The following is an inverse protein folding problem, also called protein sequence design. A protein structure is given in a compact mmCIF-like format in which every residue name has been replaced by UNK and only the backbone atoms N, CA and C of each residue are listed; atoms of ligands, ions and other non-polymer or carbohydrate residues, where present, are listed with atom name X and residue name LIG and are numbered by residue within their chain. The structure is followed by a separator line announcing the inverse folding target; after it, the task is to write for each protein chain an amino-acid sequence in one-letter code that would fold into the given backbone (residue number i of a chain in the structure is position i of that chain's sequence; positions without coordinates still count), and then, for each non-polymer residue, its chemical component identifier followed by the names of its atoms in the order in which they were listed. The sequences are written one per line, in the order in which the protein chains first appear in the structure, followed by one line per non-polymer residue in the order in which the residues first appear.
data_IF_504048497933
#
_entry.id   IF_504048497933
#
_cell.length_a   1.000
_cell.length_b   1.000
_cell.length_c   1.000
_cell.angle_alpha   90.00
_cell.angle_beta   90.00
_cell.angle_gamma   90.00
#
_symmetry.space_group_name_H-M   'P 1'
#
loop_
_entity.id
_entity.type
_entity.pdbx_description
1 polymer ?
#
# COMPACT_ATOMS: atom_id res chain seq x y z
N UNK A 1 -10.94 61.63 77.83
CA UNK A 1 -11.36 62.17 76.62
C UNK A 1 -10.50 60.66 75.73
N UNK A 2 -10.42 59.35 75.29
CA UNK A 2 -9.83 58.57 74.71
C UNK A 2 -10.36 58.74 72.85
N UNK A 3 -10.03 58.86 72.21
CA UNK A 3 -10.66 58.88 70.54
C UNK A 3 -9.91 57.68 70.26
N UNK A 4 -11.12 56.56 69.90
CA UNK A 4 -10.35 55.48 69.25
C UNK A 4 -9.92 55.10 67.77
N UNK A 5 -8.76 54.82 67.45
CA UNK A 5 -7.33 54.78 66.53
C UNK A 5 -8.85 53.64 65.20
N UNK A 6 -9.15 54.31 64.08
CA UNK A 6 -9.37 53.66 62.96
C UNK A 6 -8.31 52.73 62.50
N UNK A 7 -8.75 51.23 62.80
CA UNK A 7 -7.76 50.47 61.81
C UNK A 7 -8.33 50.63 60.23
N UNK A 8 -7.44 51.07 59.34
CA UNK A 8 -7.56 50.90 57.94
C UNK A 8 -7.20 49.14 58.07
N UNK A 9 -8.11 48.52 57.46
CA UNK A 9 -8.24 47.28 56.62
C UNK A 9 -7.28 47.17 55.33
N UNK A 10 -6.25 46.71 55.04
CA UNK A 10 -6.02 46.67 53.52
C UNK A 10 -6.36 46.12 53.05
N UNK A 11 -6.78 46.18 51.53
CA UNK A 11 -7.83 45.43 50.66
C UNK A 11 -6.62 44.39 50.03
N UNK A 12 -7.04 43.38 49.88
CA UNK A 12 -6.02 42.35 49.39
C UNK A 12 -5.93 42.97 47.46
N UNK A 13 -4.92 42.77 47.25
CA UNK A 13 -4.23 42.75 45.98
C UNK A 13 -4.77 42.35 45.23
N UNK A 14 -5.31 42.69 43.72
CA UNK A 14 -5.90 41.49 42.58
C UNK A 14 -4.86 40.64 42.09
N UNK A 15 -4.86 39.33 42.21
CA UNK A 15 -4.73 37.69 41.90
C UNK A 15 -4.14 37.98 41.02
N UNK A 16 -3.00 37.85 39.86
CA UNK A 16 -2.62 38.13 38.75
C UNK A 16 -3.19 37.19 37.95
N UNK A 17 -4.14 37.43 37.01
CA UNK A 17 -4.95 36.58 36.22
C UNK A 17 -3.99 35.21 35.59
N UNK A 18 -3.94 33.84 36.08
CA UNK A 18 -3.57 32.51 35.86
C UNK A 18 -3.49 32.64 33.86
N UNK A 19 -2.57 33.25 33.42
CA UNK A 19 -2.77 32.57 32.23
C UNK A 19 -2.92 31.05 32.05
N UNK A 20 -3.79 30.61 31.23
CA UNK A 20 -4.16 29.37 30.84
C UNK A 20 -3.00 28.59 30.52
N UNK A 21 -2.76 27.38 31.24
CA UNK A 21 -1.87 26.44 30.44
C UNK A 21 -1.99 26.00 29.17
N UNK A 22 -0.11 26.12 28.73
CA UNK A 22 -0.49 25.02 26.94
C UNK A 22 -1.71 24.01 27.23
N UNK A 23 -2.34 24.26 26.20
CA UNK A 23 -3.05 22.81 25.96
C UNK A 23 -2.61 21.71 25.31
N UNK A 24 -2.12 20.01 26.22
CA UNK A 24 -1.62 19.58 26.46
C UNK A 24 -1.53 18.83 24.77
N UNK A 25 -0.30 18.65 23.74
CA UNK A 25 -0.51 18.34 22.22
C UNK A 25 -1.88 17.01 22.57
N UNK A 26 -2.46 17.31 21.78
CA UNK A 26 -3.47 16.12 21.44
C UNK A 26 -3.10 15.12 20.86
N UNK A 27 -2.83 13.89 21.29
CA UNK A 27 -2.47 12.02 20.96
C UNK A 27 -2.74 12.43 19.48
N UNK A 28 -1.76 11.64 18.96
CA UNK A 28 -1.94 11.31 17.36
C UNK A 28 -2.78 10.76 17.52
N UNK A 29 -3.84 10.62 16.46
CA UNK A 29 -5.28 10.17 16.33
C UNK A 29 -4.76 8.59 15.92
N UNK A 30 -5.23 7.68 16.19
CA UNK A 30 -4.99 6.30 15.30
C UNK A 30 -5.00 6.10 14.14
N UNK A 31 -4.01 5.23 13.12
CA UNK A 31 -3.92 5.49 12.28
C UNK A 31 -4.40 3.74 12.12
N UNK A 32 -4.84 3.64 10.94
CA UNK A 32 -5.19 2.52 10.37
C UNK A 32 -4.39 1.71 9.18
N UNK A 33 -3.73 0.93 9.37
CA UNK A 33 -2.73 0.40 7.99
C UNK A 33 -3.90 -0.80 7.27
N UNK A 34 -3.61 -0.82 6.27
CA UNK A 34 -4.27 -2.06 5.55
C UNK A 34 -3.07 -3.31 5.10
N UNK A 35 -2.71 -4.70 5.51
CA UNK A 35 -1.84 -5.46 4.36
C UNK A 35 -2.97 -6.14 3.78
N UNK A 36 -2.27 -6.23 2.05
CA UNK A 36 -3.23 -7.40 1.29
C UNK A 36 -1.96 -8.35 1.14
N UNK A 37 -2.25 -9.44 1.78
CA UNK A 37 -1.43 -10.48 0.96
C UNK A 37 -1.12 -11.05 -0.18
N UNK A 38 -0.24 -11.85 -0.56
CA UNK A 38 -0.47 -12.84 -1.78
C UNK A 38 -1.33 -14.02 -1.88
N UNK A 39 -1.54 -14.22 -2.47
CA UNK A 39 -2.25 -15.71 -3.21
C UNK A 39 -2.97 -15.48 -4.67
N UNK A 40 -2.42 -14.91 -5.88
CA UNK A 40 -3.07 -14.92 -6.96
C UNK A 40 -4.61 -14.85 -7.23
N UNK A 41 -5.12 -15.54 -7.66
CA UNK A 41 -6.90 -15.31 -7.54
C UNK A 41 -7.44 -14.76 -6.49
N UNK A 42 -6.82 -15.57 -5.15
CA UNK A 42 -7.84 -15.03 -3.88
C UNK A 42 -7.63 -13.97 -3.71
N UNK A 43 -6.93 -12.94 -4.02
CA UNK A 43 -6.56 -11.68 -4.04
C UNK A 43 -8.26 -11.04 -4.68
N UNK A 44 -9.38 -11.92 -5.04
CA UNK A 44 -10.66 -11.39 -5.20
C UNK A 44 -11.11 -11.68 -4.17
N UNK A 45 -11.06 -12.41 -3.49
CA UNK A 45 -11.41 -12.17 -1.59
C UNK A 45 -11.31 -11.00 -1.14
N UNK A 46 -9.64 -10.30 -1.01
CA UNK A 46 -9.66 -9.34 -0.48
C UNK A 46 -10.65 -7.76 -0.82
N UNK A 47 -11.05 -8.07 -2.09
CA UNK A 47 -11.96 -7.27 -2.71
C UNK A 47 -13.38 -7.12 -2.14
N UNK A 48 -13.80 -8.30 -2.28
CA UNK A 48 -14.74 -8.66 -1.11
C UNK A 48 -15.35 -8.11 -0.35
N UNK A 49 -13.97 -8.17 0.25
CA UNK A 49 -14.15 -7.63 2.13
C UNK A 49 -14.28 -6.02 2.22
N UNK A 50 -13.37 -5.31 1.20
CA UNK A 50 -13.15 -3.93 0.84
C UNK A 50 -14.77 -3.33 0.47
N UNK A 51 -15.23 -4.20 -0.14
CA UNK A 51 -16.40 -4.07 -0.61
C UNK A 51 -17.56 -3.83 0.38
N UNK A 52 -17.18 -4.94 1.16
CA UNK A 52 -18.40 -5.00 2.81
C UNK A 52 -17.63 -3.47 3.42
N UNK A 53 -16.77 -3.26 3.42
CA UNK A 53 -16.26 -1.78 4.46
C UNK A 53 -16.79 -1.03 3.89
N UNK A 54 -16.68 -0.91 2.37
CA UNK A 54 -17.30 0.67 1.54
C UNK A 54 -18.73 0.53 1.83
N UNK A 55 -19.50 -0.67 1.75
CA UNK A 55 -21.13 -0.46 1.93
C UNK A 55 -21.40 -0.30 3.49
N UNK A 56 -20.60 -0.80 4.53
CA UNK A 56 -20.44 -0.68 5.82
C UNK A 56 -20.42 1.52 6.05
N UNK A 57 -19.00 1.66 5.44
CA UNK A 57 -19.32 3.01 5.48
C UNK A 57 -20.82 3.38 4.95
N UNK A 58 -20.57 3.35 4.06
CA UNK A 58 -22.45 4.07 3.20
C UNK A 58 -23.35 4.32 4.10
N UNK A 59 -23.55 2.69 4.66
CA UNK A 59 -25.04 2.67 5.86
C UNK A 59 -24.36 3.52 6.84
N UNK A 60 -23.67 3.60 7.75
CA UNK A 60 -23.11 4.30 8.50
C UNK A 60 -23.14 6.19 8.52
N UNK A 61 -23.53 6.41 7.06
CA UNK A 61 -23.34 7.95 6.59
C UNK A 61 -21.34 8.52 6.02
N UNK A 62 -20.61 7.78 6.37
CA UNK A 62 -19.26 7.61 6.53
C UNK A 62 -19.28 7.50 4.79
N UNK A 63 -19.53 7.74 4.03
CA UNK A 63 -19.03 7.51 2.25
C UNK A 63 -18.24 8.87 2.20
N UNK A 64 -18.71 9.56 2.40
CA UNK A 64 -18.01 11.23 2.24
C UNK A 64 -16.80 11.88 3.07
N UNK A 65 -16.80 10.87 4.34
CA UNK A 65 -15.60 10.92 4.99
C UNK A 65 -13.92 10.14 4.74
N UNK A 66 -13.15 10.98 5.44
CA UNK A 66 -11.72 10.69 4.23
C UNK A 66 -11.16 8.95 4.02
N UNK A 67 -10.70 8.85 3.58
CA UNK A 67 -9.81 7.24 3.34
C UNK A 67 -9.56 6.41 4.88
N UNK A 68 -10.61 5.46 5.11
CA UNK A 68 -10.31 4.91 6.11
C UNK A 68 -8.70 4.14 6.51
N UNK A 69 -7.96 4.00 5.63
CA UNK A 69 -7.10 2.78 5.56
C UNK A 69 -5.74 3.53 4.43
N UNK A 70 -4.90 4.81 5.49
CA UNK A 70 -4.25 6.11 4.76
C UNK A 70 -3.11 5.33 4.89
N UNK A 71 -2.91 3.97 5.66
CA UNK A 71 -1.09 3.16 4.93
C UNK A 71 -1.55 1.78 4.55
N UNK A 72 -1.17 1.30 3.46
CA UNK A 72 -1.44 0.40 2.39
C UNK A 72 -0.27 -0.41 2.31
N UNK A 73 -0.24 -1.74 2.10
CA UNK A 73 0.68 -2.33 2.07
C UNK A 73 0.33 -3.86 1.72
N UNK A 74 1.38 -4.07 0.08
CA UNK A 74 0.66 -5.48 -0.33
C UNK A 74 1.87 -6.22 -0.91
N UNK A 75 1.67 -7.50 -1.06
CA UNK A 75 2.68 -8.30 -1.57
C UNK A 75 2.12 -8.95 -2.81
N UNK A 76 2.73 -9.43 -4.26
CA UNK A 76 1.89 -10.25 -5.04
C UNK A 76 0.60 -9.38 -5.53
N UNK A 77 -0.47 -10.19 -5.69
CA UNK A 77 -1.66 -9.95 -6.60
C UNK A 77 -1.89 -8.64 -5.66
N UNK A 78 -1.76 -8.91 -3.89
CA UNK A 78 -2.02 -7.91 -3.16
C UNK A 78 -0.90 -6.64 -3.50
N UNK A 79 -0.79 -6.93 -3.64
CA UNK A 79 0.83 -5.54 -4.37
C UNK A 79 0.17 -4.30 -5.15
N UNK A 80 -0.63 -5.11 -6.38
CA UNK A 80 -1.59 -5.02 -7.46
C UNK A 80 -2.46 -4.38 -6.87
N UNK A 81 -3.51 -4.92 -6.20
CA UNK A 81 -4.94 -4.11 -4.97
C UNK A 81 -4.23 -3.16 -4.59
N UNK A 82 -3.01 -3.27 -3.69
CA UNK A 82 -2.89 -2.51 -2.61
C UNK A 82 -2.37 -0.88 -3.54
N UNK A 83 -1.51 -1.11 -4.89
CA UNK A 83 -1.33 0.03 -5.61
C UNK A 83 -2.48 0.65 -6.18
N UNK A 84 -3.65 -0.59 -6.68
CA UNK A 84 -4.96 0.37 -7.26
C UNK A 84 -5.64 1.42 -5.95
N UNK A 85 -5.72 0.63 -5.27
CA UNK A 85 -6.42 1.42 -3.88
C UNK A 85 -6.11 2.53 -3.75
N UNK A 86 -4.14 2.63 -3.72
CA UNK A 86 -3.58 4.13 -3.19
C UNK A 86 -3.85 4.69 -3.92
N UNK A 87 -3.79 4.62 -5.58
CA UNK A 87 -3.89 5.68 -6.37
C UNK A 87 -5.43 6.21 -6.65
N UNK A 88 -6.13 6.06 -5.84
CA UNK A 88 -7.50 6.11 -5.60
C UNK A 88 -8.14 6.82 -4.18
N UNK A 89 -7.26 6.74 -3.22
CA UNK A 89 -7.49 7.02 -1.92
C UNK A 89 -8.46 8.38 -1.82
N UNK A 90 -8.26 9.09 -2.61
CA UNK A 90 -9.02 10.51 -2.16
C UNK A 90 -10.73 9.71 -2.59
N UNK A 91 -11.08 9.12 -3.09
CA UNK A 91 -12.38 8.58 -3.21
C UNK A 91 -12.18 6.78 -3.02
N UNK A 92 -12.63 6.55 -1.63
CA UNK A 92 -12.12 5.21 -1.03
C UNK A 92 -12.92 4.00 -1.86
N UNK A 93 -14.52 4.52 -1.57
CA UNK A 93 -15.77 4.12 -2.30
C UNK A 93 -15.91 3.20 -3.03
N UNK A 94 -15.68 4.23 -4.28
CA UNK A 94 -15.90 4.77 -5.79
C UNK A 94 -14.67 3.29 -6.51
N UNK A 95 -13.31 3.66 -5.34
CA UNK A 95 -12.08 3.05 -5.76
C UNK A 95 -12.30 1.51 -6.13
N UNK A 96 -12.91 1.13 -4.37
CA UNK A 96 -13.19 -0.11 -4.43
C UNK A 96 -14.01 -0.42 -5.48
N UNK A 97 -15.01 -0.03 -5.47
CA UNK A 97 -15.99 -0.64 -6.55
C UNK A 97 -15.41 -1.12 -7.65
N UNK A 98 -14.87 0.26 -8.38
CA UNK A 98 -14.02 -0.35 -9.21
C UNK A 98 -12.98 -1.38 -9.53
N UNK A 99 -12.30 -1.35 -8.38
CA UNK A 99 -11.00 -3.05 -8.23
C UNK A 99 -11.97 -4.40 -8.61
N UNK A 100 -13.04 -3.99 -7.11
CA UNK A 100 -13.73 -5.07 -7.32
C UNK A 100 -14.54 -5.85 -8.69
N UNK A 101 -15.10 -4.25 -9.48
CA UNK A 101 -15.81 -4.81 -10.96
C UNK A 101 -14.77 -5.23 -11.64
N UNK A 102 -13.21 -5.23 -12.11
CA UNK A 102 -12.39 -5.62 -12.60
C UNK A 102 -12.09 -6.95 -12.34
N UNK A 103 -11.79 -7.08 -10.77
CA UNK A 103 -11.90 -9.11 -10.46
C UNK A 103 -12.77 -9.88 -10.80
N UNK A 104 -14.03 -9.27 -10.93
CA UNK A 104 -15.47 -9.79 -11.43
C UNK A 104 -15.64 -10.70 -12.91
N UNK A 105 -14.65 -9.49 -13.70
CA UNK A 105 -14.86 -9.50 -15.25
C UNK A 105 -13.60 -10.23 -15.20
N UNK A 106 -12.66 -10.87 -14.56
CA UNK A 106 -11.36 -11.33 -14.88
C UNK A 106 -10.99 -12.42 -14.98
N UNK A 107 -10.60 -13.07 -16.66
CA UNK A 107 -10.41 -14.06 -16.77
C UNK A 107 -9.05 -14.68 -16.78
N UNK A 108 -8.69 -15.60 -16.37
CA UNK A 108 -7.17 -16.24 -16.00
C UNK A 108 -6.32 -15.84 -17.43
N UNK A 109 -6.91 -15.87 -18.74
CA UNK A 109 -6.27 -15.63 -19.74
C UNK A 109 -5.86 -14.38 -19.98
N UNK A 110 -6.76 -12.95 -19.08
CA UNK A 110 -5.72 -11.50 -19.43
C UNK A 110 -4.73 -11.47 -18.69
N UNK A 111 -4.05 -12.54 -17.85
CA UNK A 111 -2.83 -11.89 -17.04
C UNK A 111 -1.82 -13.38 -17.79
N UNK A 112 -2.39 -14.36 -17.90
CA UNK A 112 -1.14 -15.45 -18.35
C UNK A 112 -1.83 -15.19 -20.34
N UNK A 113 -1.15 -15.29 -20.88
CA UNK A 113 -0.83 -15.94 -22.24
C UNK A 113 -1.46 -16.95 -22.57
N UNK A 114 -2.59 -17.62 -21.86
CA UNK A 114 -3.09 -19.36 -21.80
C UNK A 114 -3.55 -19.75 -23.04
N UNK A 115 -2.79 -19.09 -23.97
CA UNK A 115 -2.94 -19.90 -25.25
C UNK A 115 -2.11 -21.76 -25.00
N UNK A 116 -2.97 -22.53 -24.77
CA UNK A 116 -2.70 -24.07 -25.18
C UNK A 116 -1.28 -24.06 -25.43
N UNK A 117 -1.19 -23.68 -26.37
CA UNK A 117 0.23 -23.43 -27.34
C UNK A 117 1.38 -23.05 -26.66
N UNK A 118 1.35 -21.91 -26.05
CA UNK A 118 2.34 -20.78 -25.42
C UNK A 118 2.42 -21.46 -24.01
N UNK A 119 1.34 -22.29 -22.81
CA UNK A 119 1.60 -23.05 -21.63
C UNK A 119 2.37 -24.46 -22.26
N UNK A 120 2.37 -24.87 -23.33
CA UNK A 120 3.18 -26.36 -23.76
C UNK A 120 4.39 -25.76 -24.44
N UNK A 121 4.57 -25.38 -25.25
CA UNK A 121 5.69 -24.39 -25.29
C UNK A 121 6.87 -24.19 -23.97
N UNK A 122 6.26 -23.57 -23.52
CA UNK A 122 7.10 -23.11 -22.05
C UNK A 122 6.97 -24.37 -21.12
N UNK A 123 6.04 -25.60 -20.81
CA UNK A 123 6.38 -26.80 -20.67
C UNK A 123 7.17 -27.45 -21.24
N UNK A 124 6.57 -27.48 -22.22
CA UNK A 124 8.21 -28.64 -23.31
C UNK A 124 9.47 -27.58 -23.00
N UNK A 125 9.61 -26.25 -23.01
CA UNK A 125 10.89 -25.76 -22.74
C UNK A 125 11.67 -25.66 -21.56
N UNK A 126 10.67 -25.75 -20.54
CA UNK A 126 10.97 -26.38 -18.99
C UNK A 126 11.38 -27.45 -18.82
N UNK A 127 10.49 -28.70 -19.83
CA UNK A 127 11.10 -30.23 -19.78
C UNK A 127 12.75 -30.38 -20.74
N UNK A 128 13.01 -29.62 -20.97
CA UNK A 128 14.17 -29.48 -22.23
C UNK A 128 15.08 -28.69 -21.13
N UNK A 129 14.74 -27.54 -20.47
CA UNK A 129 15.91 -26.98 -19.33
C UNK A 129 15.96 -27.87 -18.55
N UNK A 130 15.42 -29.03 -17.97
CA UNK A 130 15.22 -29.84 -16.68
C UNK A 130 16.45 -30.89 -17.22
N UNK A 131 15.88 -31.07 -18.64
CA UNK A 131 16.52 -32.88 -18.94
C UNK A 131 17.71 -32.14 -19.59
N UNK A 132 18.31 -31.14 -20.12
CA UNK A 132 19.63 -30.81 -20.99
C UNK A 132 19.74 -29.76 -19.93
N UNK A 133 19.55 -29.46 -19.18
CA UNK A 133 20.03 -27.70 -18.28
C UNK A 133 21.33 -28.00 -18.05
N UNK A 134 21.71 -29.38 -17.18
CA UNK A 134 23.05 -29.91 -16.86
C UNK A 134 24.07 -29.84 -17.97
N UNK A 135 23.44 -29.89 -19.25
CA UNK A 135 24.72 -30.00 -20.37
C UNK A 135 24.62 -28.84 -21.02
N UNK A 136 23.84 -27.95 -20.39
CA UNK A 136 23.54 -26.39 -21.16
C UNK A 136 24.57 -25.68 -20.10
N UNK A 137 24.40 -25.95 -19.16
CA UNK A 137 24.52 -24.70 -17.73
C UNK A 137 26.03 -24.57 -18.21
N UNK A 138 26.52 -25.53 -18.80
CA UNK A 138 28.16 -25.49 -18.50
C UNK A 138 28.24 -24.12 -19.88
N UNK A 139 27.89 -24.01 -21.15
CA UNK A 139 28.22 -23.39 -22.34
C UNK A 139 27.64 -21.99 -22.42
N UNK A 140 26.39 -21.62 -21.73
CA UNK A 140 25.71 -20.42 -21.61
C UNK A 140 24.92 -20.36 -20.00
N UNK A 141 25.28 -19.11 -19.84
CA UNK A 141 24.67 -18.32 -18.66
C UNK A 141 23.20 -17.65 -19.49
N UNK A 142 22.52 -18.93 -19.72
CA UNK A 142 20.87 -18.38 -20.12
C UNK A 142 19.86 -18.56 -18.61
N UNK A 143 19.72 -17.25 -17.90
CA UNK A 143 19.24 -16.87 -16.78
C UNK A 143 17.51 -16.80 -17.50
N UNK A 144 16.79 -17.42 -17.79
CA UNK A 144 15.05 -17.33 -17.76
C UNK A 144 15.11 -15.94 -17.27
N UNK A 145 14.67 -15.21 -18.13
CA UNK A 145 14.54 -14.08 -17.76
C UNK A 145 12.31 -13.76 -17.11
N UNK A 146 11.79 -14.75 -17.16
CA UNK A 146 10.65 -15.51 -16.44
C UNK A 146 9.88 -16.57 -17.01
N UNK A 147 9.07 -17.21 -16.65
CA UNK A 147 8.05 -18.49 -16.65
C UNK A 147 7.16 -17.94 -17.65
N UNK A 148 6.85 -16.93 -17.22
CA UNK A 148 5.31 -16.62 -17.74
C UNK A 148 5.80 -15.13 -18.69
N UNK A 149 4.87 -14.91 -19.98
CA UNK A 149 4.39 -13.36 -20.65
C UNK A 149 3.88 -12.50 -19.55
N UNK A 150 4.50 -12.14 -18.96
CA UNK A 150 4.22 -10.54 -18.67
C UNK A 150 3.24 -9.37 -19.23
N UNK A 151 3.94 -9.75 -20.07
CA UNK A 151 2.91 -8.65 -21.13
C UNK A 151 1.55 -8.25 -20.83
N UNK A 152 0.43 -8.99 -21.20
CA UNK A 152 -0.51 -9.18 -20.94
C UNK A 152 -1.04 -8.12 -19.57
N UNK A 153 -0.33 -8.56 -18.50
CA UNK A 153 -0.26 -8.20 -17.25
C UNK A 153 0.19 -6.82 -16.98
N UNK A 154 1.14 -6.42 -18.01
CA UNK A 154 1.95 -4.98 -17.77
C UNK A 154 0.62 -4.09 -18.44
N UNK A 155 0.35 -4.08 -19.57
CA UNK A 155 -1.03 -3.64 -20.06
C UNK A 155 -2.28 -3.39 -19.12
N UNK A 156 -2.63 -4.75 -18.31
CA UNK A 156 -3.60 -4.37 -17.45
C UNK A 156 -3.33 -3.21 -16.33
N UNK A 157 -1.74 -3.70 -16.30
CA UNK A 157 -1.43 -2.61 -14.68
C UNK A 157 -1.49 -1.29 -15.28
N UNK A 158 -1.24 -0.95 -16.38
CA UNK A 158 -0.80 0.37 -16.57
C UNK A 158 -1.72 1.53 -16.90
N UNK A 159 -3.18 0.27 -17.39
CA UNK A 159 -4.67 0.56 -17.14
C UNK A 159 -5.79 0.98 -16.02
N UNK A 160 -4.93 -0.21 -15.11
CA UNK A 160 -5.40 -0.10 -13.81
C UNK A 160 -5.10 0.93 -12.91
N UNK A 161 -3.66 0.86 -12.82
CA UNK A 161 -3.08 1.80 -11.78
C UNK A 161 -2.10 2.44 -11.77
N UNK A 162 -3.03 3.79 -11.97
CA UNK A 162 -2.45 5.23 -12.86
C UNK A 162 -1.45 5.45 -11.56
N UNK A 163 -0.02 4.61 -11.43
CA UNK A 163 0.81 5.25 -10.03
C UNK A 163 1.49 6.86 -10.19
N UNK A 164 1.33 7.52 -11.14
CA UNK A 164 1.64 9.32 -11.63
C UNK A 164 0.28 9.90 -10.64
N UNK A 165 -0.62 9.80 -10.21
CA UNK A 165 -1.62 10.40 -8.59
C UNK A 165 -0.77 10.26 -7.98
N UNK A 166 -0.10 8.87 -7.25
CA UNK A 166 0.26 9.03 -6.03
C UNK A 166 0.86 9.65 -5.31
N UNK A 167 1.94 10.38 -5.63
CA UNK A 167 2.62 11.59 -5.01
C UNK A 167 1.51 12.73 -4.77
N UNK A 168 0.75 13.22 -5.87
CA UNK A 168 -0.29 13.92 -5.55
C UNK A 168 -1.32 14.15 -4.01
N UNK A 169 -1.75 12.59 -4.16
CA UNK A 169 -2.54 11.96 -3.28
C UNK A 169 -2.01 11.70 -2.09
N UNK A 170 -0.74 11.72 -1.90
CA UNK A 170 0.16 11.49 -0.55
C UNK A 170 0.79 12.74 -0.21
N UNK A 171 0.80 14.01 -0.76
CA UNK A 171 0.78 15.60 -0.67
C UNK A 171 -0.10 16.11 -0.23
N UNK A 172 -1.79 15.48 -0.90
CA UNK A 172 -3.11 16.14 0.13
C UNK A 172 -3.73 15.49 1.53
N UNK A 173 -2.61 14.23 1.63
CA UNK A 173 -2.92 13.84 2.51
C UNK A 173 -3.88 12.51 2.22
N UNK A 174 -4.53 12.52 1.62
CA UNK A 174 -5.63 11.02 1.31
C UNK A 174 -4.45 9.67 1.67
N UNK A 175 -3.45 9.90 1.81
CA UNK A 175 -2.98 8.47 1.23
C UNK A 175 -1.62 9.02 2.87
N UNK A 176 -1.38 8.31 3.32
CA UNK A 176 0.09 8.65 3.97
C UNK A 176 1.41 7.45 3.43
N UNK A 177 0.64 6.13 3.28
CA UNK A 177 2.18 5.49 2.86
C UNK A 177 1.26 4.36 1.40
N UNK A 178 2.13 3.54 0.98
CA UNK A 178 2.03 2.78 0.21
C UNK A 178 3.27 2.13 0.17
N UNK A 179 3.26 0.58 0.14
CA UNK A 179 4.53 -0.24 0.50
C UNK A 179 4.02 -1.67 -0.63
N UNK A 180 4.88 -1.92 -1.49
CA UNK A 180 4.73 -2.84 -2.58
C UNK A 180 6.31 -3.84 -1.95
N UNK A 181 6.17 -5.30 -1.27
CA UNK A 181 7.22 -6.04 -1.23
C UNK A 181 7.81 -6.96 -2.29
N UNK A 182 8.54 -7.18 -2.79
CA UNK A 182 8.95 -8.34 -3.55
C UNK A 182 10.24 -8.77 -3.09
N UNK A 183 10.93 -10.37 -3.88
CA UNK A 183 11.64 -11.26 -3.51
C UNK A 183 12.85 -11.33 -4.09
N UNK A 184 13.83 -10.93 -3.89
CA UNK A 184 15.06 -11.15 -5.01
C UNK A 184 15.15 -12.47 -4.99
N UNK A 185 14.82 -12.51 -6.72
CA UNK A 185 16.05 -14.02 -6.79
C UNK A 185 17.27 -14.12 -6.70
N UNK A 186 17.95 -13.21 -6.91
CA UNK A 186 19.78 -13.27 -6.39
C UNK A 186 20.22 -13.70 -5.04
N UNK A 187 19.27 -12.62 -3.84
CA UNK A 187 19.71 -12.84 -2.96
C UNK A 187 18.89 -13.67 -1.90
N UNK A 188 17.86 -13.90 -2.16
CA UNK A 188 16.83 -14.89 -1.43
C UNK A 188 16.14 -13.47 -0.18
N UNK A 189 16.34 -12.37 -0.20
CA UNK A 189 16.36 -10.95 0.11
C UNK A 189 14.68 -10.80 -0.15
N UNK A 190 13.78 -10.33 1.34
CA UNK A 190 12.67 -9.46 0.83
C UNK A 190 13.12 -7.89 0.53
N UNK A 191 12.21 -7.06 -0.76
CA UNK A 191 12.43 -5.83 -0.90
C UNK A 191 11.39 -5.43 -0.71
N UNK A 192 10.87 -4.40 0.37
CA UNK A 192 10.08 -3.31 0.24
C UNK A 192 10.56 -2.30 -0.39
N UNK A 193 9.65 -1.77 -1.45
CA UNK A 193 9.63 -0.48 -1.64
C UNK A 193 8.52 0.48 -1.41
N UNK A 194 8.75 1.76 -0.66
CA UNK A 194 7.62 2.51 0.17
C UNK A 194 7.90 3.78 -0.38
N UNK A 195 6.71 4.63 -1.14
CA UNK A 195 5.76 6.03 -0.99
C UNK A 195 5.57 6.34 0.44
N UNK A 196 6.12 7.71 0.96
CA UNK A 196 5.14 7.96 2.48
C UNK A 196 5.69 9.31 2.72
N UNK A 197 4.52 10.29 2.97
CA UNK A 197 4.26 11.63 3.44
C UNK A 197 4.89 11.63 4.52
N UNK A 198 5.83 10.68 5.12
CA UNK A 198 6.48 11.09 6.85
C UNK A 198 8.06 10.45 5.78
N UNK A 199 9.10 11.36 6.88
CA UNK A 199 10.54 10.99 6.67
C UNK A 199 10.74 9.47 6.98
N UNK A 200 10.71 8.34 6.71
CA UNK A 200 10.65 7.34 7.21
C UNK A 200 11.79 7.02 6.98
N UNK A 201 13.18 6.30 7.58
CA UNK A 201 14.38 5.66 7.16
C UNK A 201 14.31 4.65 6.22
N UNK A 202 15.14 4.36 5.47
CA UNK A 202 15.58 3.12 4.81
C UNK A 202 16.02 2.43 6.43
N UNK A 203 15.29 0.65 6.07
CA UNK A 203 15.87 -0.01 7.15
C UNK A 203 16.39 -0.80 6.56
N UNK A 204 17.58 -1.81 7.39
CA UNK A 204 17.97 -2.93 7.16
C UNK A 204 17.11 -4.11 8.17
N UNK A 205 17.05 -5.99 7.97
CA UNK A 205 17.07 -6.32 8.71
C UNK A 205 17.25 -7.68 8.28
N UNK A 206 17.85 -8.84 8.83
CA UNK A 206 18.00 -10.01 8.49
C UNK A 206 16.83 -10.39 7.22
N UNK A 207 17.76 -10.77 5.77
CA UNK A 207 16.77 -10.95 4.74
C UNK A 207 15.50 -10.05 4.42
N UNK A 208 15.68 -9.08 4.64
CA UNK A 208 14.54 -7.96 4.64
C UNK A 208 15.17 -6.60 4.58
N UNK A 209 14.83 -5.89 3.17
CA UNK A 209 15.32 -4.36 4.03
C UNK A 209 14.01 -3.75 3.19
N UNK A 210 14.06 -2.20 3.64
CA UNK A 210 12.95 -1.15 2.77
C UNK A 210 13.72 -0.49 2.49
N UNK A 211 13.80 0.17 0.87
CA UNK A 211 13.98 1.49 0.68
C UNK A 211 12.98 1.96 0.43
N UNK A 212 12.92 3.51 0.14
CA UNK A 212 12.49 4.81 -0.04
C UNK A 212 12.95 5.10 -1.51
N UNK A 213 11.19 4.75 -2.05
CA UNK A 213 11.17 5.12 -3.41
C UNK A 213 10.42 5.17 -4.73
N UNK A 214 9.92 5.13 -5.81
CA UNK A 214 9.23 5.71 -6.35
C UNK A 214 8.79 4.49 -6.95
N UNK A 215 7.65 3.89 -6.51
CA UNK A 215 6.84 2.92 -6.75
C UNK A 215 6.45 2.77 -8.47
N UNK A 216 6.84 1.98 -9.11
CA UNK A 216 6.51 1.71 -10.63
C UNK A 216 5.67 0.39 -11.10
N UNK A 217 5.48 0.42 -12.47
CA UNK A 217 4.78 -0.61 -12.69
C UNK A 217 5.23 -2.58 -12.79
N UNK A 218 6.85 -1.78 -12.55
CA UNK A 218 8.22 -2.88 -12.55
C UNK A 218 8.21 -3.91 -11.42
N UNK A 219 8.10 -2.48 -10.51
CA UNK A 219 8.16 -2.87 -8.85
C UNK A 219 6.57 -3.74 -8.64
N UNK A 220 5.48 -3.66 -9.15
CA UNK A 220 4.23 -4.26 -9.13
C UNK A 220 4.74 -6.04 -9.94
N UNK A 221 4.92 -5.76 -10.93
CA UNK A 221 5.47 -6.98 -11.67
C UNK A 221 6.71 -8.04 -11.00
N UNK A 222 7.54 -7.64 -10.49
CA UNK A 222 8.83 -7.68 -9.35
C UNK A 222 7.97 -8.42 -7.91
N UNK A 223 6.95 -8.03 -7.61
CA UNK A 223 6.17 -8.55 -6.46
C UNK A 223 5.57 -9.67 -6.57
#
# INVERSE_FOLDING_TARGET
STHPKKLHRAMPSPNPARTPAPKAPKPPSPRTGLLLTGGGARAAYQMGVLEAIADLRQACGAGREPNPLPIITGTSAGAINAAALACGADDFDRTVRRIARVWRQFHAHQVYGADSLSVMRSGARWLTLVSLGWALARWRRLRPRSLLDNAPLEKLLAKMVPLMRLPRLIQKGHLTALAVTASSYSSGEHVTFYESAQDVPPWVRSQRKATRDRITHEHLLAA
#
